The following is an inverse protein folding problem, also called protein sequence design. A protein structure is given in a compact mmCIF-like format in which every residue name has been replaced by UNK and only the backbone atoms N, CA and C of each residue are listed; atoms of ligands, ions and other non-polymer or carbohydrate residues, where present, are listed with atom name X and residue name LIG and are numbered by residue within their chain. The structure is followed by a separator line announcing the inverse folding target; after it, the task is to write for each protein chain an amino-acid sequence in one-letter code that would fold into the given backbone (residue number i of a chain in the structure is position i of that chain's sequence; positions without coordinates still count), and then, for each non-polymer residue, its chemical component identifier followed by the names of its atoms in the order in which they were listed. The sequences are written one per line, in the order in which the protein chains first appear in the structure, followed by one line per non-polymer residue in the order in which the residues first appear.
data_IF_862042366269
#
_entry.id   IF_862042366269
#
_cell.length_a   1.000
_cell.length_b   1.000
_cell.length_c   1.000
_cell.angle_alpha   90.00
_cell.angle_beta   90.00
_cell.angle_gamma   90.00
#
_symmetry.space_group_name_H-M   'P 1'
#
loop_
_entity.id
_entity.type
_entity.pdbx_description
1 polymer ?
#
# COMPACT_ATOMS: atom_id res chain seq x y z
N UNK A 1 15.14 -5.76 12.73
CA UNK A 1 14.17 -6.22 11.95
C UNK A 1 13.83 -4.91 10.74
N UNK A 2 14.04 -5.22 9.36
CA UNK A 2 13.92 -3.83 8.74
C UNK A 2 12.54 -4.35 7.46
N UNK A 3 12.21 -3.47 7.63
CA UNK A 3 10.85 -3.43 6.63
C UNK A 3 10.74 -2.23 5.75
N UNK A 4 11.08 -2.32 4.48
CA UNK A 4 10.48 -1.45 2.82
C UNK A 4 9.27 -1.31 2.74
N UNK A 5 8.94 0.03 3.02
CA UNK A 5 7.65 0.35 2.37
C UNK A 5 7.59 0.92 0.99
N UNK A 6 7.02 0.97 0.39
CA UNK A 6 7.43 1.39 -1.49
C UNK A 6 5.95 2.15 -1.49
N UNK A 7 5.87 3.36 -1.97
CA UNK A 7 4.35 3.53 -2.27
C UNK A 7 4.13 3.46 -3.97
N UNK A 8 3.00 3.86 -4.35
CA UNK A 8 2.09 3.65 -5.64
C UNK A 8 2.81 3.32 -6.86
N UNK A 9 3.23 1.93 -6.98
CA UNK A 9 4.14 1.92 -8.32
C UNK A 9 3.11 2.09 -9.83
N UNK A 10 3.99 3.55 -10.30
CA UNK A 10 3.24 3.42 -11.54
C UNK A 10 3.46 3.22 -12.81
N UNK A 11 2.84 2.48 -13.35
CA UNK A 11 2.92 2.03 -14.58
C UNK A 11 4.04 1.61 -15.02
N UNK A 12 4.35 1.09 -16.11
CA UNK A 12 5.58 0.30 -17.22
C UNK A 12 6.89 1.43 -16.44
N UNK A 13 6.74 2.40 -16.16
CA UNK A 13 8.07 3.20 -15.28
C UNK A 13 8.08 2.87 -14.26
N UNK A 14 7.23 2.49 -12.97
CA UNK A 14 7.24 2.43 -12.10
C UNK A 14 7.70 0.48 -11.61
N UNK A 15 6.88 -0.30 -12.44
CA UNK A 15 7.63 -1.49 -12.47
C UNK A 15 9.16 -1.30 -12.87
N UNK A 16 9.34 -0.74 -13.77
CA UNK A 16 11.12 -0.55 -14.50
C UNK A 16 11.97 -0.12 -13.07
N UNK A 17 11.89 0.57 -12.55
CA UNK A 17 12.27 1.34 -10.90
C UNK A 17 12.14 0.10 -9.92
N UNK A 18 11.16 -0.94 -9.98
CA UNK A 18 11.19 -1.97 -8.86
C UNK A 18 12.43 -3.03 -9.48
N UNK A 19 12.10 -3.34 -10.83
CA UNK A 19 12.83 -4.62 -11.10
C UNK A 19 14.06 -4.23 -11.45
N UNK A 20 14.99 -3.12 -11.46
CA UNK A 20 16.13 -3.10 -11.31
C UNK A 20 16.77 -2.62 -10.01
N UNK A 21 15.69 -2.05 -9.05
CA UNK A 21 16.74 -1.58 -7.83
C UNK A 21 16.06 -2.55 -6.59
N UNK A 22 15.01 -3.27 -6.49
CA UNK A 22 14.41 -3.55 -5.46
C UNK A 22 15.73 -4.76 -4.74
N UNK A 23 15.87 -5.82 -5.60
CA UNK A 23 17.02 -6.67 -5.25
C UNK A 23 17.96 -6.24 -4.69
N UNK A 24 18.38 -4.93 -5.05
CA UNK A 24 20.00 -4.27 -4.58
C UNK A 24 19.40 -3.54 -3.11
N UNK A 25 18.35 -2.93 -3.11
CA UNK A 25 17.76 -2.35 -1.64
C UNK A 25 17.78 -3.64 -1.17
N UNK A 26 16.89 -4.53 -0.96
CA UNK A 26 17.19 -5.20 0.02
C UNK A 26 18.45 -6.12 0.02
N UNK A 27 19.37 -6.22 -0.26
CA UNK A 27 21.17 -6.83 0.17
C UNK A 27 21.61 -5.55 0.42
N UNK A 28 21.12 -4.40 -0.27
CA UNK A 28 22.08 -3.13 0.73
C UNK A 28 21.13 -3.09 1.79
N UNK A 29 20.48 -2.82 2.17
CA UNK A 29 19.97 -2.37 3.76
C UNK A 29 19.53 -3.54 5.07
N UNK A 30 19.84 -4.67 3.72
CA UNK A 30 19.17 -6.24 4.74
C UNK A 30 17.76 -6.02 5.06
N UNK A 31 16.90 -5.90 4.19
CA UNK A 31 15.70 -5.49 3.96
C UNK A 31 15.14 -6.77 4.34
N UNK A 32 14.50 -7.32 5.27
CA UNK A 32 13.69 -8.52 6.09
C UNK A 32 12.27 -8.21 5.31
N UNK A 33 11.64 -8.06 5.15
CA UNK A 33 10.36 -7.55 4.50
C UNK A 33 9.72 -6.53 3.91
N UNK A 34 9.06 -6.46 2.61
CA UNK A 34 8.53 -5.67 1.17
C UNK A 34 7.57 -5.57 1.40
N UNK A 35 6.38 -4.15 1.25
CA UNK A 35 5.34 -4.01 0.93
C UNK A 35 5.52 -3.25 0.18
N UNK A 36 4.41 -3.38 -0.88
CA UNK A 36 4.45 -2.33 -1.86
C UNK A 36 3.04 -2.15 -2.08
N UNK A 37 3.00 -0.86 -2.74
CA UNK A 37 1.72 -0.53 -3.10
C UNK A 37 1.05 -0.24 -4.44
N UNK A 38 1.00 -1.55 -5.05
CA UNK A 38 0.81 -2.23 -6.46
C UNK A 38 -0.24 -1.16 -7.40
N UNK A 39 -1.34 -0.08 -7.01
CA UNK A 39 -2.95 0.05 -7.37
C UNK A 39 -2.90 0.85 -8.85
N UNK A 40 -1.70 1.31 -9.43
CA UNK A 40 -1.45 2.31 -10.16
C UNK A 40 -0.60 1.27 -11.06
N UNK A 41 0.04 0.12 -11.11
CA UNK A 41 0.94 -0.83 -11.74
C UNK A 41 1.13 -1.23 -12.57
N UNK A 42 -0.60 -1.13 -13.58
CA UNK A 42 -0.64 -1.85 -14.92
C UNK A 42 -0.34 -0.71 -15.87
N UNK A 43 -0.05 -1.18 -17.12
CA UNK A 43 0.21 -0.24 -18.35
C UNK A 43 -0.35 0.92 -18.44
N UNK A 44 -1.70 1.14 -18.25
CA UNK A 44 -2.52 2.40 -18.06
C UNK A 44 -2.66 3.02 -17.15
N UNK A 45 -1.65 2.88 -15.79
CA UNK A 45 -1.21 3.30 -14.38
C UNK A 45 -2.81 3.00 -13.63
N UNK A 46 -3.77 2.16 -14.20
CA UNK A 46 -4.89 1.91 -13.24
C UNK A 46 -4.84 0.45 -12.82
N UNK A 47 -4.93 0.15 -11.61
CA UNK A 47 -5.17 -1.58 -10.96
C UNK A 47 -3.48 -2.26 -11.25
N UNK A 48 -4.28 -3.30 -11.13
CA UNK A 48 -2.71 -4.21 -11.62
C UNK A 48 -3.34 -5.68 -11.98
N UNK A 49 -2.82 -6.11 -12.55
CA UNK A 49 -2.61 -7.36 -13.06
C UNK A 49 -2.50 -8.71 -12.45
N UNK A 50 -2.74 -9.66 -13.03
CA UNK A 50 -2.06 -11.14 -12.28
C UNK A 50 -0.74 -11.27 -12.30
N UNK A 51 -0.43 -11.31 -13.71
CA UNK A 51 0.95 -11.39 -13.93
C UNK A 51 2.01 -10.29 -13.34
N UNK A 52 1.77 -8.94 -13.15
CA UNK A 52 2.64 -8.11 -12.68
C UNK A 52 2.23 -8.25 -11.09
N UNK A 53 1.55 -8.82 -10.17
CA UNK A 53 1.77 -8.93 -9.43
C UNK A 53 2.52 -10.30 -8.46
N UNK A 54 2.52 -11.04 -9.55
CA UNK A 54 3.14 -12.62 -9.74
C UNK A 54 4.64 -11.94 -10.13
N UNK A 55 5.33 -11.19 -10.62
CA UNK A 55 5.88 -10.56 -11.07
C UNK A 55 6.97 -10.05 -10.00
N UNK A 56 6.06 -9.32 -8.91
CA UNK A 56 6.79 -8.08 -7.87
C UNK A 56 6.90 -9.40 -6.61
N UNK A 57 6.24 -10.66 -6.37
CA UNK A 57 6.64 -11.37 -5.51
C UNK A 57 7.88 -12.63 -5.98
N UNK A 58 7.90 -12.42 -7.08
CA UNK A 58 9.28 -13.28 -7.88
C UNK A 58 10.35 -12.19 -7.55
N UNK A 59 10.44 -11.38 -7.56
CA UNK A 59 11.33 -10.10 -7.35
C UNK A 59 11.76 -10.15 -5.44
N UNK A 60 11.05 -10.34 -5.00
CA UNK A 60 10.88 -10.33 -3.40
C UNK A 60 10.19 -9.41 -2.39
N UNK A 61 9.18 -9.10 -3.16
CA UNK A 61 7.91 -8.15 -2.62
C UNK A 61 7.49 -9.58 -1.94
N UNK A 62 6.92 -9.19 -0.05
CA UNK A 62 6.45 -10.00 0.55
C UNK A 62 4.46 -9.82 0.74
N UNK A 63 4.00 -8.32 0.60
CA UNK A 63 2.48 -8.06 0.19
C UNK A 63 2.31 -7.06 -0.64
N UNK A 64 1.46 -6.86 -1.52
CA UNK A 64 1.01 -5.93 -2.06
C UNK A 64 -0.23 -5.23 -1.84
N UNK A 65 -0.10 -3.97 -1.03
CA UNK A 65 -1.38 -3.25 -1.03
C UNK A 65 -1.67 -2.52 -2.02
N UNK A 66 -3.43 -2.06 -1.78
CA UNK A 66 -3.96 -1.46 -3.01
C UNK A 66 -4.25 -0.48 -2.93
N UNK A 67 -5.44 0.06 -3.66
CA UNK A 67 -6.30 1.07 -3.65
C UNK A 67 -7.64 1.77 -4.03
N UNK A 68 -8.28 3.11 -4.60
CA UNK A 68 -9.27 2.66 -5.38
C UNK A 68 -9.30 2.54 -6.51
N UNK A 69 -8.06 1.79 -7.44
CA UNK A 69 -8.03 1.23 -8.57
C UNK A 69 -8.29 -0.35 -8.67
N UNK A 70 -8.30 -0.89 -7.58
CA UNK A 70 -7.65 -2.31 -7.42
C UNK A 70 -9.27 -3.47 -8.22
N UNK A 71 -10.01 -2.85 -8.79
CA UNK A 71 -11.00 -3.72 -10.08
C UNK A 71 -10.90 -3.26 -11.08
N UNK A 72 -9.94 -2.23 -11.68
CA UNK A 72 -9.95 -1.88 -12.58
C UNK A 72 -9.30 -2.56 -13.50
N UNK A 73 -8.86 -3.78 -12.91
CA UNK A 73 -8.33 -5.39 -13.94
C UNK A 73 -9.50 -6.35 -13.62
N UNK A 74 -10.19 -6.30 -14.66
CA UNK A 74 -11.29 -7.62 -14.01
C UNK A 74 -10.81 -9.20 -13.65
N UNK A 75 -9.62 -9.39 -14.31
CA UNK A 75 -8.83 -10.67 -13.80
C UNK A 75 -8.17 -10.93 -12.07
N UNK A 76 -8.06 -9.49 -12.01
CA UNK A 76 -8.15 -9.40 -10.57
C UNK A 76 -9.13 -9.93 -9.43
N UNK A 77 -10.43 -10.09 -9.65
CA UNK A 77 -11.39 -10.42 -8.91
C UNK A 77 -11.10 -11.80 -8.68
N UNK A 78 -10.52 -12.75 -9.54
CA UNK A 78 -10.86 -14.21 -9.10
C UNK A 78 -9.53 -14.34 -8.80
N UNK A 79 -8.44 -13.40 -8.94
CA UNK A 79 -6.84 -13.72 -8.46
C UNK A 79 -6.70 -13.46 -6.90
N UNK A 80 -7.49 -12.53 -6.47
CA UNK A 80 -7.27 -11.93 -4.93
C UNK A 80 -8.15 -13.24 -4.04
N UNK A 81 -8.63 -13.43 -3.99
CA UNK A 81 -9.00 -14.61 -3.45
C UNK A 81 -8.25 -15.69 -3.15
N UNK A 82 -7.47 -15.98 -4.02
CA UNK A 82 -6.57 -17.08 -4.19
C UNK A 82 -4.95 -16.78 -4.21
N UNK A 83 -4.71 -15.34 -3.77
CA UNK A 83 -3.46 -14.53 -3.82
C UNK A 83 -3.71 -14.02 -2.13
N UNK A 84 -3.35 -14.58 -1.00
CA UNK A 84 -3.16 -13.78 0.28
C UNK A 84 -2.42 -12.58 0.96
N UNK A 85 -1.39 -13.05 -0.20
CA UNK A 85 -0.36 -11.63 -0.46
C UNK A 85 -0.90 -10.35 -1.14
N UNK A 86 -1.68 -10.31 -2.22
CA UNK A 86 -2.86 -9.16 -2.28
C UNK A 86 -3.71 -8.49 -1.38
N UNK A 87 -3.23 -7.37 -1.20
CA UNK A 87 -4.77 -6.40 -0.26
C UNK A 87 -5.12 -5.67 -0.38
N UNK A 88 -6.75 -5.51 -0.77
CA UNK A 88 -7.52 -4.33 -0.72
C UNK A 88 -7.77 -3.60 0.26
N UNK A 89 -7.98 -2.38 0.08
CA UNK A 89 -8.68 -1.67 1.21
C UNK A 89 -9.82 -2.23 1.80
N UNK A 90 -9.66 -2.46 3.36
CA UNK A 90 -10.51 -3.41 4.10
C UNK A 90 -11.91 -2.92 4.13
N UNK A 91 -12.03 -1.65 4.18
CA UNK A 91 -13.35 -0.89 4.35
C UNK A 91 -14.14 -0.55 3.23
N UNK A 92 -13.44 -1.64 1.84
CA UNK A 92 -14.46 -1.77 0.95
C UNK A 92 -15.50 -2.48 1.05
N UNK A 93 -16.90 -2.33 0.48
CA UNK A 93 -18.10 -2.90 0.70
C UNK A 93 -17.95 -4.97 1.03
N UNK A 94 -18.65 -5.03 1.93
CA UNK A 94 -18.56 -6.37 2.86
C UNK A 94 -19.16 -7.19 1.57
N UNK A 95 -18.27 -8.60 1.57
CA UNK A 95 -18.36 -9.73 0.56
C UNK A 95 -17.50 -8.99 -0.56
N UNK A 96 -16.98 -8.18 -0.87
CA UNK A 96 -15.40 -8.23 -1.96
C UNK A 96 -14.67 -9.14 -1.36
N UNK A 97 -14.31 -9.32 -2.74
CA UNK A 97 -13.42 -10.50 -2.73
C UNK A 97 -12.41 -10.06 -2.19
N UNK A 98 -11.43 -11.09 -1.80
CA UNK A 98 -10.07 -10.61 -1.00
C UNK A 98 -9.77 -9.88 0.18
N UNK A 99 -9.04 -10.32 1.26
CA UNK A 99 -8.56 -9.81 2.04
C UNK A 99 -8.16 -8.17 2.22
N UNK A 100 -8.44 -7.47 3.36
CA UNK A 100 -7.89 -6.10 3.87
C UNK A 100 -6.95 -6.39 4.76
N UNK A 101 -6.61 -7.21 5.14
CA UNK A 101 -5.26 -7.12 6.46
C UNK A 101 -4.59 -8.93 5.92
N UNK A 102 -3.49 -9.19 6.38
CA UNK A 102 -3.35 -10.60 6.78
C UNK A 102 -2.05 -10.18 7.80
N UNK A 103 -1.30 -11.68 8.33
CA UNK A 103 -0.71 -12.26 8.97
C UNK A 103 0.65 -13.00 8.40
N UNK A 104 1.96 -12.56 8.04
CA UNK A 104 2.76 -12.89 7.20
C UNK A 104 4.09 -13.43 8.03
N UNK A 105 4.77 -14.15 7.86
CA UNK A 105 6.30 -14.25 8.27
C UNK A 105 6.71 -13.76 7.46
N UNK A 106 8.37 -13.40 8.41
CA UNK A 106 9.76 -13.20 7.48
C UNK A 106 10.42 -14.11 6.81
N UNK A 107 11.02 -13.81 5.70
CA UNK A 107 11.35 -15.65 4.88
C UNK A 107 12.11 -16.50 6.15
N UNK A 108 12.34 -15.78 6.92
CA UNK A 108 13.54 -16.70 7.93
C UNK A 108 12.68 -17.59 9.19
N UNK A 109 11.19 -17.16 8.86
CA UNK A 109 9.83 -17.33 9.69
C UNK A 109 10.70 -16.73 11.25
N UNK A 110 11.31 -15.61 11.90
CA UNK A 110 12.06 -15.49 12.91
C UNK A 110 10.83 -14.64 13.55
N UNK A 111 9.76 -13.69 12.35
CA UNK A 111 9.13 -12.88 12.85
C UNK A 111 7.56 -12.60 12.15
N UNK A 112 6.67 -12.52 12.59
CA UNK A 112 5.31 -12.16 11.82
C UNK A 112 4.61 -10.97 11.82
N UNK A 113 4.61 -10.31 10.94
CA UNK A 113 4.21 -9.25 10.35
C UNK A 113 2.81 -8.68 9.62
N UNK A 114 2.34 -8.26 10.14
CA UNK A 114 0.40 -7.91 10.13
C UNK A 114 0.89 -7.02 9.29
N UNK A 115 0.24 -6.90 8.13
CA UNK A 115 -0.31 -5.39 7.08
C UNK A 115 -1.79 -5.17 7.23
N UNK A 116 -2.13 -3.67 6.62
CA UNK A 116 -3.48 -3.64 6.62
C UNK A 116 -3.22 -2.67 5.45
N UNK A 117 -4.44 -2.77 5.06
CA UNK A 117 -4.55 -1.76 3.92
C UNK A 117 -5.98 -1.37 4.15
N UNK A 118 -5.93 0.29 3.79
CA UNK A 118 -7.35 1.10 4.37
C UNK A 118 -7.32 2.47 3.50
N UNK A 119 -8.38 2.64 3.28
CA UNK A 119 -9.02 3.62 1.87
C UNK A 119 -9.38 4.41 2.82
N UNK A 120 -9.14 6.21 2.35
CA UNK A 120 -10.22 7.47 2.64
C UNK A 120 -11.65 7.24 2.32
N UNK A 121 -12.35 8.04 2.79
CA UNK A 121 -13.33 8.51 1.64
C UNK A 121 -13.74 10.01 1.47
N UNK A 122 -12.69 10.84 1.96
CA UNK A 122 -13.07 12.42 1.15
C UNK A 122 -12.43 12.10 0.13
N UNK A 123 -13.11 13.06 -1.10
CA UNK A 123 -12.38 12.83 -2.48
C UNK A 123 -12.20 11.35 -2.64
N UNK A 124 -12.44 10.43 -2.19
CA UNK A 124 -12.05 9.33 -2.98
C UNK A 124 -13.51 8.14 -3.43
N UNK A 125 -13.50 7.13 -3.63
CA UNK A 125 -14.65 6.38 -3.94
C UNK A 125 -15.64 6.08 -2.71
N UNK A 126 -16.57 5.96 -2.93
CA UNK A 126 -17.59 5.67 -1.34
C UNK A 126 -17.12 3.98 -0.62
N UNK A 127 -16.60 4.11 0.33
CA UNK A 127 -16.53 2.61 1.01
C UNK A 127 -16.80 2.68 2.43
N UNK A 128 -16.99 1.74 2.83
CA UNK A 128 -16.90 1.89 4.58
C UNK A 128 -16.93 3.00 4.99
N UNK A 129 -17.31 2.79 6.50
CA UNK A 129 -16.76 3.64 7.39
C UNK A 129 -15.11 2.92 8.03
N UNK A 130 -14.08 3.88 7.25
CA UNK A 130 -13.11 3.25 7.87
C UNK A 130 -12.27 2.90 9.04
N UNK A 131 -13.20 3.98 10.00
CA UNK A 131 -12.97 4.04 11.46
C UNK A 131 -13.40 2.54 12.08
N UNK A 132 -14.65 2.43 11.57
CA UNK A 132 -15.35 0.82 11.95
C UNK A 132 -14.59 -0.13 11.42
N UNK A 133 -14.11 -0.21 10.11
CA UNK A 133 -13.48 -1.01 9.74
C UNK A 133 -11.63 -1.10 10.75
N UNK A 134 -11.12 -0.27 10.52
CA UNK A 134 -10.05 -0.16 11.62
C UNK A 134 -10.19 -0.57 13.30
N UNK A 135 -11.05 -0.35 13.56
CA UNK A 135 -11.20 -0.81 15.20
C UNK A 135 -11.62 -2.17 14.69
N UNK A 136 -11.89 -2.89 14.28
CA UNK A 136 -12.51 -4.61 13.87
C UNK A 136 -10.92 -5.03 13.66
N UNK A 137 -10.47 -3.92 12.82
CA UNK A 137 -9.00 -4.43 12.50
C UNK A 137 -8.02 -4.89 13.84
N UNK A 138 -7.94 -3.83 14.28
CA UNK A 138 -7.12 -3.81 16.15
C UNK A 138 -7.18 -5.21 16.91
N UNK A 139 -8.71 -5.58 16.66
CA UNK A 139 -8.90 -7.07 17.05
C UNK A 139 -8.91 -7.99 16.91
N UNK A 140 -7.72 -7.95 15.50
CA UNK A 140 -7.46 -9.32 14.52
C UNK A 140 -5.96 -8.80 14.28
N UNK A 141 -5.31 -7.97 14.61
CA UNK A 141 -3.50 -7.90 14.61
C UNK A 141 -3.60 -7.11 15.57
N UNK A 142 -2.72 -7.74 16.49
CA UNK A 142 -2.58 -7.31 18.09
C UNK A 142 -0.87 -7.09 18.16
N UNK A 143 -0.16 -6.38 18.10
CA UNK A 143 0.85 -6.04 18.36
C UNK A 143 1.21 -6.46 19.93
N UNK A 144 2.57 -7.21 19.59
CA UNK A 144 3.46 -8.19 20.56
C UNK A 144 2.42 -9.38 21.15
N UNK A 145 0.93 -9.42 20.55
CA UNK A 145 0.75 -10.82 20.91
C UNK A 145 0.55 -11.86 19.79
N UNK A 146 -0.37 -11.73 18.74
CA UNK A 146 0.13 -12.14 17.74
C UNK A 146 1.31 -11.62 16.42
N UNK A 147 1.48 -10.48 16.55
CA UNK A 147 1.98 -9.91 15.66
C UNK A 147 3.54 -9.31 16.53
N UNK A 148 4.72 -9.34 15.75
CA UNK A 148 5.29 -8.96 16.12
C UNK A 148 5.81 -7.27 16.26
N UNK A 149 5.29 -6.96 14.17
CA UNK A 149 5.30 -5.67 13.66
C UNK A 149 4.31 -5.68 13.28
N UNK A 150 3.59 -4.44 12.99
CA UNK A 150 2.56 -4.19 12.04
C UNK A 150 2.44 -2.82 11.25
N UNK A 151 2.28 -2.92 9.86
CA UNK A 151 2.10 -1.58 9.23
C UNK A 151 0.92 -1.41 8.36
N UNK A 152 0.21 -0.37 8.48
CA UNK A 152 -1.02 0.14 7.79
C UNK A 152 -0.72 1.26 6.76
N UNK A 153 -1.20 0.36 5.72
CA UNK A 153 -0.94 1.84 3.84
C UNK A 153 -2.34 1.73 4.53
N UNK A 154 -2.72 3.49 4.14
CA UNK A 154 -3.34 4.23 4.25
C UNK A 154 -3.67 4.81 3.02
N UNK A 155 -4.24 4.45 2.04
CA UNK A 155 -4.73 5.20 0.85
C UNK A 155 -5.64 6.02 0.53
N UNK A 156 -5.27 7.18 0.63
CA UNK A 156 -6.32 8.33 0.54
C UNK A 156 -5.75 9.93 -0.17
N UNK A 157 -6.66 10.71 -0.28
CA UNK A 157 -6.10 11.74 -1.12
C UNK A 157 -6.20 12.72 0.29
N UNK A 158 -6.89 13.07 1.61
CA UNK A 158 -6.89 14.23 2.52
C UNK A 158 -5.76 13.69 3.61
N UNK A 159 -4.82 14.69 3.98
CA UNK A 159 -4.05 14.94 5.01
C UNK A 159 -4.32 14.73 6.59
N UNK A 160 -5.78 15.08 6.33
CA UNK A 160 -6.34 15.32 7.67
C UNK A 160 -6.69 13.78 8.22
N UNK A 161 -6.94 12.98 7.12
CA UNK A 161 -7.47 11.47 7.27
C UNK A 161 -6.36 10.40 7.47
N UNK A 162 -5.51 10.98 7.01
CA UNK A 162 -4.17 9.98 6.96
C UNK A 162 -3.43 10.40 8.12
N UNK A 163 -3.87 11.58 8.90
CA UNK A 163 -2.89 12.11 10.16
C UNK A 163 -4.21 11.66 11.29
N UNK A 164 -5.72 11.67 11.11
CA UNK A 164 -6.50 11.09 11.98
C UNK A 164 -6.35 9.33 12.10
N UNK A 165 -6.13 8.79 10.81
CA UNK A 165 -5.37 7.20 10.67
C UNK A 165 -4.16 7.27 11.90
N UNK A 166 -2.99 7.80 11.28
CA UNK A 166 -2.06 7.58 12.05
C UNK A 166 -1.92 7.89 13.75
N UNK A 167 -3.21 9.15 13.96
CA UNK A 167 -3.13 8.48 15.44
C UNK A 167 -3.99 8.09 15.62
N UNK A 168 -4.85 7.51 15.38
CA UNK A 168 -5.80 6.30 15.31
C UNK A 168 -4.71 4.95 15.97
N UNK A 169 -3.75 4.44 15.20
CA UNK A 169 -3.07 3.68 15.14
C UNK A 169 -1.71 3.60 16.38
N UNK A 170 -1.94 5.00 16.72
CA UNK A 170 -0.59 5.20 17.68
C UNK A 170 -0.63 4.30 18.97
N UNK A 171 0.29 3.82 18.67
CA UNK A 171 1.16 2.62 20.17
C UNK A 171 0.27 1.44 19.44
N UNK A 172 -0.49 0.67 18.59
CA UNK A 172 -0.92 -0.49 18.25
C UNK A 172 -0.68 -0.63 17.20
N UNK A 173 0.27 0.12 16.53
CA UNK A 173 0.71 -0.20 15.07
C UNK A 173 2.42 0.51 15.07
N UNK A 174 3.42 -0.65 14.43
CA UNK A 174 4.49 -0.30 14.02
C UNK A 174 5.06 0.62 13.21
N UNK A 175 3.81 1.10 12.66
CA UNK A 175 4.16 1.94 11.46
C UNK A 175 2.59 2.31 10.72
N UNK A 176 2.71 3.66 10.17
CA UNK A 176 1.35 4.24 9.19
C UNK A 176 1.79 4.86 8.54
N UNK A 177 1.63 4.50 7.07
CA UNK A 177 2.02 5.29 5.68
C UNK A 177 0.61 5.62 5.03
N UNK A 178 1.01 6.79 4.38
CA UNK A 178 -0.24 7.27 3.67
C UNK A 178 0.12 7.01 1.68
N UNK A 179 -0.40 6.71 1.47
CA UNK A 179 -0.47 6.69 0.03
C UNK A 179 -1.78 7.61 -1.16
N UNK A 180 -1.40 7.33 -2.14
CA UNK A 180 -2.68 8.23 -3.46
C UNK A 180 -2.24 9.21 -3.67
N UNK A 181 -1.73 10.29 -3.33
CA UNK A 181 -1.19 11.49 -3.86
C UNK A 181 -0.03 11.55 -4.63
N UNK A 182 1.05 10.28 -4.59
CA UNK A 182 1.70 10.13 -5.42
C UNK A 182 3.34 11.58 -4.96
N UNK A 183 3.29 11.91 -4.31
CA UNK A 183 4.01 12.74 -3.56
C UNK A 183 4.46 12.81 -2.29
N UNK A 184 5.43 12.73 -2.09
CA UNK A 184 6.09 12.40 -0.69
C UNK A 184 5.51 13.16 -0.19
N UNK A 185 5.74 13.35 1.25
CA UNK A 185 5.52 14.27 2.60
C UNK A 185 6.96 14.36 3.15
N UNK A 186 7.58 15.48 3.89
CA UNK A 186 8.50 15.96 4.78
C UNK A 186 7.91 15.40 5.83
N UNK A 187 7.31 15.21 6.74
CA UNK A 187 6.38 15.03 7.96
C UNK A 187 7.10 13.77 8.17
N UNK A 188 7.93 13.00 8.20
CA UNK A 188 8.32 11.55 8.69
C UNK A 188 8.75 11.82 10.11
N UNK A 189 7.93 10.67 11.04
CA UNK A 189 8.24 11.11 12.65
C UNK A 189 7.84 10.06 13.57
N UNK A 190 8.19 10.03 14.66
CA UNK A 190 7.60 9.07 15.60
C UNK A 190 6.56 9.75 16.69
N UNK A 191 5.06 9.22 16.76
CA UNK A 191 4.06 9.88 17.59
C UNK A 191 4.73 9.48 18.64
N UNK A 192 3.56 10.21 19.38
CA UNK A 192 4.10 10.12 20.96
C UNK A 192 3.42 8.48 21.84
N UNK A 193 3.07 8.04 21.22
CA UNK A 193 2.78 6.21 21.56
C UNK A 193 4.17 5.28 21.01
N UNK A 194 5.28 5.56 20.23
CA UNK A 194 5.87 4.84 19.37
C UNK A 194 5.49 4.58 18.06
N UNK A 195 4.55 4.67 17.41
CA UNK A 195 4.11 4.57 15.62
C UNK A 195 4.62 5.40 15.12
N UNK A 196 5.45 5.13 14.13
CA UNK A 196 6.23 5.48 13.15
C UNK A 196 4.93 6.06 12.14
N UNK A 197 5.60 6.94 11.56
CA UNK A 197 4.60 7.62 10.27
C UNK A 197 4.70 8.93 9.51
N UNK A 198 4.51 8.58 8.60
CA UNK A 198 4.33 9.58 7.56
C UNK A 198 2.91 9.96 6.64
N UNK A 199 2.55 10.99 6.27
CA UNK A 199 1.41 11.12 5.59
C UNK A 199 1.40 11.04 4.02
N UNK A 200 2.54 10.62 3.62
CA UNK A 200 2.34 9.89 2.26
C UNK A 200 3.97 9.53 1.61
N UNK A 201 4.47 8.50 1.40
CA UNK A 201 5.25 8.09 0.89
C UNK A 201 6.00 7.95 -0.61
N UNK A 202 4.78 9.05 -1.21
CA UNK A 202 5.36 8.77 -2.65
C UNK A 202 4.83 8.10 -3.64
N UNK A 203 4.99 7.72 -5.08
CA UNK A 203 5.19 7.07 -5.88
C UNK A 203 6.43 6.43 -6.10
N UNK A 204 6.69 5.22 -6.56
CA UNK A 204 7.71 4.27 -7.20
C UNK A 204 7.08 4.55 -8.89
N UNK A 205 8.05 5.60 -9.69
CA UNK A 205 7.81 5.99 -10.92
C UNK A 205 8.93 7.39 -11.59
N UNK A 206 8.37 7.91 -12.25
CA UNK A 206 9.20 8.82 -13.18
C UNK A 206 8.78 10.60 -11.99
N UNK A 207 9.27 10.71 -12.09
CA UNK A 207 8.43 12.07 -11.18
C UNK A 207 8.74 13.30 -12.18
N UNK A 208 9.54 13.42 -13.35
CA UNK A 208 9.86 14.06 -14.42
C UNK A 208 9.00 13.72 -15.26
N UNK A 209 8.14 12.70 -15.47
CA UNK A 209 6.99 11.79 -16.40
C UNK A 209 5.94 13.15 -15.75
N UNK A 210 4.73 13.40 -16.12
CA UNK A 210 3.75 14.08 -16.15
C UNK A 210 2.66 13.04 -15.51
N UNK A 211 2.76 12.19 -14.99
CA UNK A 211 1.36 11.82 -13.71
C UNK A 211 0.71 12.83 -13.98
N UNK A 212 0.92 13.67 -13.53
CA UNK A 212 0.03 15.44 -13.87
C UNK A 212 -0.53 15.27 -15.46
N UNK A 213 0.33 14.60 -16.41
CA UNK A 213 -0.04 14.55 -17.74
C UNK A 213 -0.13 13.05 -18.15
N UNK A 214 -0.72 12.31 -17.59
CA UNK A 214 -0.82 10.83 -17.83
C UNK A 214 -2.48 10.70 -18.41
N UNK A 215 -2.96 11.71 -17.69
CA UNK A 215 -4.48 12.04 -18.46
C UNK A 215 -4.68 13.25 -19.07
N UNK A 216 -4.30 12.99 -20.44
CA UNK A 216 -4.29 14.20 -21.61
C UNK A 216 -5.50 15.00 -21.08
N UNK A 217 -4.26 16.47 -20.85
CA UNK A 217 -5.63 17.47 -20.65
C UNK A 217 -6.18 18.10 -21.67
N UNK A 218 -7.37 18.21 -21.71
CA UNK A 218 -8.06 18.67 -22.78
C UNK A 218 -7.46 19.83 -23.71
N UNK A 219 -6.59 20.59 -23.01
CA UNK A 219 -5.49 21.56 -23.63
C UNK A 219 -4.29 20.41 -24.65
N UNK A 220 -3.97 19.37 -24.26
CA UNK A 220 -2.86 18.70 -25.23
C UNK A 220 -3.42 18.16 -26.61
N UNK A 221 -4.65 18.05 -26.44
CA UNK A 221 -5.85 17.33 -28.05
C UNK A 221 -5.29 19.00 -29.06
N UNK A 222 -4.93 20.21 -28.47
CA UNK A 222 -5.30 21.12 -29.38
C UNK A 222 -4.27 22.05 -29.69
N UNK A 223 -3.08 20.59 -30.25
CA UNK A 223 -1.96 20.89 -31.09
C UNK A 223 -1.49 19.81 -32.25
#
# INVERSE_FOLDING_TARGET
MKILLLGDVMGPSGRKVIENNLTKLINEYDIDFTVINGENAADDGKGITKSIAEEFFLQGVDVITSGNHIWDKKEIVEYIDQEERLLRPANLAEGSPGNGYGIYFTKDKKFKVGVINLMGNVFMRKTEDVFEAAKKIKEKIILKKNVDFSVVDFHGEITSEKMAIGHYFDGVSTGVVGTHTHVPTADTRILDKGTAYQTDIGMCGDYNSCLLYTSPSPRDKRQ
#
